data_IF_559648143014
#
_entry.id   IF_559648143014
#
_cell.length_a   1.000
_cell.length_b   1.000
_cell.length_c   1.000
_cell.angle_alpha   90.00
_cell.angle_beta   90.00
_cell.angle_gamma   90.00
#
_symmetry.space_group_name_H-M   'P 1'
#
loop_
_entity.id
_entity.type
_entity.pdbx_description
1 polymer ?
#
# COMPACT_ATOMS: atom_id res chain seq x y z
N UNK A 1 0.31 -37.19 50.97
CA UNK A 1 1.23 -38.31 50.75
C UNK A 1 1.13 -38.56 48.96
N UNK A 2 2.29 -38.38 48.12
CA UNK A 2 2.58 -38.62 47.01
C UNK A 2 1.48 -39.30 45.81
N UNK A 3 1.11 -38.59 44.83
CA UNK A 3 0.98 -39.20 43.37
C UNK A 3 1.63 -38.25 42.47
N UNK A 4 2.21 -39.01 41.71
CA UNK A 4 3.66 -38.39 40.96
C UNK A 4 2.81 -39.28 39.40
N UNK A 5 2.63 -38.09 38.64
CA UNK A 5 2.28 -38.49 37.30
C UNK A 5 3.24 -38.36 35.96
N UNK A 6 3.81 -39.10 36.02
CA UNK A 6 4.89 -39.71 34.85
C UNK A 6 4.90 -38.61 34.01
N UNK A 7 5.27 -37.86 33.42
CA UNK A 7 6.39 -37.04 31.85
C UNK A 7 6.08 -38.14 30.93
N UNK A 8 5.59 -38.54 29.77
CA UNK A 8 6.29 -39.46 29.07
C UNK A 8 6.97 -38.45 28.27
N UNK A 9 8.12 -38.21 27.69
CA UNK A 9 9.15 -37.58 26.89
C UNK A 9 8.78 -38.20 25.63
N UNK A 10 8.10 -37.23 24.63
CA UNK A 10 8.21 -37.58 23.29
C UNK A 10 9.07 -37.15 22.52
N UNK A 11 9.41 -38.02 22.05
CA UNK A 11 10.68 -38.09 21.18
C UNK A 11 10.17 -37.65 19.74
N UNK A 12 11.08 -36.43 19.22
CA UNK A 12 10.25 -36.32 17.45
C UNK A 12 11.72 -36.53 17.30
N UNK A 13 11.57 -37.57 16.29
CA UNK A 13 12.58 -37.58 15.50
C UNK A 13 12.20 -36.88 13.73
N UNK A 14 13.40 -36.15 13.53
CA UNK A 14 13.42 -35.84 12.09
C UNK A 14 13.77 -36.11 11.32
N UNK A 15 13.04 -35.83 10.32
CA UNK A 15 13.59 -37.05 9.19
C UNK A 15 13.41 -35.65 7.49
N UNK A 16 14.65 -34.95 7.47
CA UNK A 16 14.45 -33.81 6.24
C UNK A 16 15.24 -34.68 5.32
N UNK A 17 13.91 -34.53 3.72
CA UNK A 17 14.20 -35.05 2.68
C UNK A 17 13.97 -33.65 1.71
N UNK A 18 15.05 -32.97 0.89
CA UNK A 18 15.32 -32.01 0.58
C UNK A 18 14.88 -32.42 -0.86
N UNK A 19 13.96 -32.06 -1.35
CA UNK A 19 13.55 -31.49 -3.35
C UNK A 19 12.48 -30.63 -3.04
N UNK A 20 12.59 -29.70 -4.19
CA UNK A 20 11.68 -28.75 -4.49
C UNK A 20 9.88 -28.26 -3.89
N UNK A 21 9.63 -27.19 -3.41
CA UNK A 21 8.15 -26.50 -3.14
C UNK A 21 7.28 -27.28 -2.43
N UNK A 22 6.96 -25.90 -1.69
CA UNK A 22 6.32 -25.81 -0.40
C UNK A 22 6.51 -26.48 0.85
N UNK A 23 6.93 -25.98 2.02
CA UNK A 23 6.76 -26.66 3.44
C UNK A 23 5.53 -26.09 4.05
N UNK A 24 4.49 -26.93 3.93
CA UNK A 24 3.23 -26.78 4.86
C UNK A 24 3.55 -27.19 6.11
N UNK A 25 3.76 -26.75 7.11
CA UNK A 25 3.77 -27.34 8.73
C UNK A 25 2.36 -27.04 9.01
N UNK A 26 1.42 -28.32 9.42
CA UNK A 26 0.43 -29.09 10.48
C UNK A 26 0.59 -28.76 12.16
N UNK A 27 0.23 -27.92 12.52
CA UNK A 27 0.26 -27.76 13.97
C UNK A 27 -1.04 -28.24 14.53
N UNK A 28 -1.43 -29.17 14.87
CA UNK A 28 -2.30 -29.96 15.76
C UNK A 28 -2.39 -29.57 17.13
N UNK A 29 -2.82 -28.24 17.47
CA UNK A 29 -3.15 -28.41 18.51
C UNK A 29 -4.73 -28.25 19.51
N UNK A 30 -5.18 -29.11 19.93
CA UNK A 30 -6.74 -29.40 20.57
C UNK A 30 -6.34 -28.43 22.01
N UNK A 31 -7.12 -27.87 22.16
CA UNK A 31 -7.89 -27.31 23.42
C UNK A 31 -8.67 -26.67 23.19
N UNK A 32 -9.56 -26.68 24.18
CA UNK A 32 -11.20 -26.01 23.94
C UNK A 32 -11.59 -24.10 24.55
N UNK A 33 -12.03 -23.91 23.85
CA UNK A 33 -12.94 -22.45 24.11
C UNK A 33 -12.38 -21.45 23.33
N UNK A 34 -12.82 -20.41 22.59
CA UNK A 34 -12.10 -18.91 22.00
C UNK A 34 -12.09 -19.43 20.27
N UNK A 35 -13.07 -19.76 19.59
CA UNK A 35 -12.26 -19.37 17.84
C UNK A 35 -12.72 -17.94 17.70
N UNK A 36 -11.49 -16.81 18.21
CA UNK A 36 -10.79 -16.02 17.59
C UNK A 36 -9.89 -16.84 16.16
N UNK A 37 -10.22 -16.88 14.66
CA UNK A 37 -9.99 -16.62 13.42
C UNK A 37 -8.72 -15.85 13.43
N UNK A 38 -7.61 -16.44 13.89
CA UNK A 38 -6.29 -15.53 13.47
C UNK A 38 -6.51 -15.83 12.19
N UNK A 39 -6.58 -15.47 10.98
CA UNK A 39 -6.68 -15.84 9.87
C UNK A 39 -5.06 -15.36 8.95
N UNK A 40 -4.56 -16.04 8.56
CA UNK A 40 -3.19 -15.83 7.98
C UNK A 40 -3.32 -15.05 6.91
N UNK A 41 -3.15 -13.78 7.13
CA UNK A 41 -2.68 -12.90 6.07
C UNK A 41 -1.79 -13.47 4.99
N UNK A 42 -1.94 -14.20 4.01
CA UNK A 42 -0.70 -14.26 2.63
C UNK A 42 0.00 -12.83 2.41
N UNK A 43 0.92 -12.75 3.29
CA UNK A 43 2.28 -11.74 3.00
C UNK A 43 2.92 -12.22 1.69
N UNK A 44 2.39 -12.44 0.62
CA UNK A 44 3.67 -12.64 -0.13
C UNK A 44 4.44 -11.50 -0.62
N UNK A 45 5.46 -10.87 0.01
CA UNK A 45 6.54 -10.60 0.08
C UNK A 45 6.80 -10.83 -1.65
N UNK A 46 6.91 -9.99 -2.52
CA UNK A 46 7.62 -10.04 -3.69
C UNK A 46 9.02 -9.52 -3.36
N UNK A 47 9.41 -10.85 -2.93
CA UNK A 47 11.10 -10.55 -2.92
C UNK A 47 11.44 -11.26 -4.88
N UNK A 48 12.11 -10.42 -5.24
CA UNK A 48 12.78 -10.74 -5.80
C UNK A 48 13.28 -9.55 -7.06
N UNK A 49 13.41 -8.31 -6.89
CA UNK A 49 14.03 -7.40 -7.73
C UNK A 49 14.32 -6.24 -6.56
N UNK A 50 15.71 -5.79 -6.93
CA UNK A 50 16.45 -4.48 -6.21
C UNK A 50 15.77 -3.48 -7.15
N UNK A 51 15.52 -2.02 -6.90
CA UNK A 51 15.25 -2.22 -5.60
C UNK A 51 13.78 -2.67 -4.44
N UNK A 52 14.08 -2.71 -3.00
CA UNK A 52 12.83 -3.62 -2.46
C UNK A 52 11.86 -2.98 -2.15
N UNK A 53 11.14 -3.58 -2.88
CA UNK A 53 9.52 -2.92 -3.06
C UNK A 53 8.59 -4.15 -2.50
N UNK A 54 7.74 -4.07 -1.37
CA UNK A 54 6.71 -4.84 -0.65
C UNK A 54 5.43 -4.83 -1.01
N UNK A 55 5.13 -5.75 -2.03
CA UNK A 55 3.84 -5.67 -2.58
C UNK A 55 3.16 -6.69 -1.34
N UNK A 56 2.06 -6.62 -0.97
CA UNK A 56 1.02 -7.04 0.03
C UNK A 56 -0.56 -7.33 -0.52
N UNK A 57 -0.37 -8.69 -0.93
CA UNK A 57 -1.45 -8.79 -2.15
C UNK A 57 -3.25 -9.34 -0.64
N UNK A 58 -3.71 -8.38 -1.03
CA UNK A 58 -5.56 -8.79 -0.49
C UNK A 58 -5.31 -8.67 0.73
N UNK A 59 -4.63 -7.46 1.06
CA UNK A 59 -3.96 -7.18 2.78
C UNK A 59 -5.26 -6.45 2.85
N UNK A 60 -6.13 -5.66 2.39
CA UNK A 60 -7.13 -4.79 2.43
C UNK A 60 -8.36 -5.71 2.43
N UNK A 61 -8.98 -5.97 3.51
CA UNK A 61 -10.26 -6.87 3.31
C UNK A 61 -11.71 -6.45 2.76
N UNK A 62 -12.67 -6.84 2.61
CA UNK A 62 -13.79 -6.02 1.83
C UNK A 62 -14.22 -5.07 2.82
N UNK A 63 -13.99 -4.80 4.21
CA UNK A 63 -15.09 -4.35 5.31
C UNK A 63 -14.11 -2.54 5.16
N UNK A 64 -12.67 -3.21 5.15
CA UNK A 64 -11.97 -1.73 5.04
C UNK A 64 -12.27 -1.42 3.48
N UNK A 65 -11.94 -2.16 2.70
CA UNK A 65 -12.03 -1.31 1.08
C UNK A 65 -13.50 -0.61 0.97
N UNK A 66 -14.57 -1.17 1.38
CA UNK A 66 -16.23 -0.46 1.47
C UNK A 66 -15.84 0.45 2.46
N UNK A 67 -15.43 0.83 3.51
CA UNK A 67 -15.06 2.16 4.61
C UNK A 67 -14.17 2.78 3.74
N UNK A 68 -13.09 2.84 3.00
CA UNK A 68 -12.05 3.58 2.62
C UNK A 68 -13.14 3.98 1.58
N UNK A 69 -13.52 3.36 0.51
CA UNK A 69 -14.51 3.61 -0.71
C UNK A 69 -15.40 5.04 -0.31
N UNK A 70 -16.24 4.81 0.99
CA UNK A 70 -17.49 5.46 1.29
C UNK A 70 -16.74 7.19 1.86
N UNK A 71 -15.59 6.46 2.62
CA UNK A 71 -15.05 8.04 2.88
C UNK A 71 -14.34 9.16 1.95
N UNK A 72 -13.40 8.34 0.79
CA UNK A 72 -13.45 9.07 -0.04
C UNK A 72 -14.12 9.70 -0.95
N UNK A 73 -15.67 8.88 -1.15
CA UNK A 73 -16.32 9.67 -1.61
C UNK A 73 -17.39 10.62 -0.91
N UNK A 74 -17.35 10.29 0.71
CA UNK A 74 -17.74 11.68 1.13
C UNK A 74 -17.05 13.20 1.27
N UNK A 75 -15.70 12.54 1.13
CA UNK A 75 -14.49 13.92 1.47
C UNK A 75 -14.50 14.11 -0.36
N UNK A 76 -14.58 13.64 -0.99
CA UNK A 76 -14.36 13.63 -2.78
C UNK A 76 -15.61 14.47 -3.36
N UNK A 77 -16.62 14.97 -2.55
CA UNK A 77 -17.80 15.46 -2.48
C UNK A 77 -17.76 16.68 -2.09
N UNK A 78 -16.79 16.81 -1.15
CA UNK A 78 -16.80 18.22 -0.07
C UNK A 78 -15.94 19.27 -0.49
N UNK A 79 -15.73 20.33 0.07
CA UNK A 79 -14.16 21.19 -0.12
C UNK A 79 -13.15 20.63 0.09
N UNK A 80 -12.44 20.81 -0.66
CA UNK A 80 -10.88 20.40 -1.03
C UNK A 80 -10.73 18.84 -1.80
N UNK A 81 -12.35 18.52 -2.24
CA UNK A 81 -12.70 16.94 -2.63
C UNK A 81 -11.76 17.12 -3.99
N UNK A 82 -12.44 16.14 -5.10
CA UNK A 82 -11.74 15.69 -5.89
C UNK A 82 -11.64 17.08 -6.78
N UNK A 83 -10.59 16.96 -7.41
CA UNK A 83 -10.28 18.02 -8.94
C UNK A 83 -9.66 17.31 -9.97
N UNK A 84 -9.85 17.81 -11.34
CA UNK A 84 -8.63 17.48 -12.46
C UNK A 84 -7.10 18.15 -12.52
N UNK A 85 -6.44 17.84 -11.84
CA UNK A 85 -5.37 18.45 -11.98
C UNK A 85 -4.77 18.99 -13.46
N UNK A 86 -4.01 20.37 -13.43
CA UNK A 86 -3.76 21.04 -14.51
C UNK A 86 -2.76 21.98 -14.26
N UNK A 87 -1.94 21.88 -15.80
CA UNK A 87 -0.46 22.61 -15.75
C UNK A 87 -1.15 24.12 -15.87
N UNK A 88 -0.37 25.44 -16.11
CA UNK A 88 -0.63 26.37 -16.38
C UNK A 88 -0.85 26.32 -18.06
N UNK A 89 0.44 25.29 -19.19
CA UNK A 89 0.43 25.51 -20.23
C UNK A 89 -0.98 24.80 -20.79
N UNK A 90 -1.84 24.43 -19.74
CA UNK A 90 -3.21 23.64 -20.15
C UNK A 90 -3.16 22.40 -20.41
N UNK A 91 -1.93 21.85 -20.47
CA UNK A 91 -2.32 20.43 -19.62
C UNK A 91 -2.89 19.53 -18.44
N UNK A 92 -3.56 18.41 -18.93
CA UNK A 92 -3.86 18.26 -17.36
C UNK A 92 -3.74 16.19 -17.07
N UNK A 93 -3.61 15.97 -15.70
CA UNK A 93 -3.15 15.03 -15.24
C UNK A 93 -4.19 14.31 -16.08
N UNK A 94 -4.05 12.55 -16.98
CA UNK A 94 -5.29 11.26 -16.63
C UNK A 94 -5.72 11.00 -15.67
N UNK A 95 -6.39 11.77 -14.43
CA UNK A 95 -6.75 10.91 -13.29
C UNK A 95 -7.28 12.66 -12.76
N UNK A 96 -8.63 12.31 -11.67
CA UNK A 96 -8.57 13.03 -10.79
C UNK A 96 -7.84 13.24 -9.59
N UNK A 97 -7.61 14.17 -8.82
CA UNK A 97 -6.77 13.70 -7.19
C UNK A 97 -7.79 15.01 -6.48
N UNK A 98 -7.93 14.47 -5.02
CA UNK A 98 -7.75 15.00 -3.69
C UNK A 98 -6.44 14.79 -2.96
N UNK A 99 -6.49 15.94 -2.31
CA UNK A 99 -4.95 15.61 -0.76
C UNK A 99 -6.00 15.53 0.31
N UNK A 100 -5.37 15.00 1.59
CA UNK A 100 -5.54 14.58 2.60
C UNK A 100 -4.80 14.89 3.36
N UNK A 101 -4.97 16.09 4.71
CA UNK A 101 -3.57 16.11 5.47
C UNK A 101 -2.78 17.76 4.85
N UNK A 102 -1.59 17.45 3.96
CA UNK A 102 -1.29 18.70 3.44
C UNK A 102 -1.24 18.47 2.14
N UNK A 103 -1.70 19.42 1.11
CA UNK A 103 -1.80 20.04 -0.10
C UNK A 103 -0.85 19.69 -1.17
N UNK A 104 -0.48 18.59 -1.75
CA UNK A 104 0.55 18.79 -2.89
C UNK A 104 0.11 19.46 -4.11
N UNK A 105 0.76 20.65 -4.64
CA UNK A 105 0.38 21.27 -5.75
C UNK A 105 0.82 20.73 -7.22
N UNK A 106 0.95 20.51 -8.11
CA UNK A 106 0.94 19.43 -9.15
C UNK A 106 2.18 20.67 -10.11
N UNK A 107 1.18 22.02 -10.01
CA UNK A 107 2.46 22.86 -10.75
C UNK A 107 3.51 23.50 -10.21
N UNK A 108 3.73 23.78 -8.81
CA UNK A 108 4.71 23.65 -8.44
C UNK A 108 5.64 22.40 -7.51
N UNK A 109 4.85 21.62 -7.96
CA UNK A 109 5.83 20.33 -6.98
C UNK A 109 6.01 20.96 -5.51
N UNK A 110 5.20 21.89 -4.89
CA UNK A 110 5.32 21.61 -3.54
C UNK A 110 4.29 20.77 -2.52
N UNK A 111 4.21 20.82 -1.34
CA UNK A 111 3.55 20.74 -0.39
C UNK A 111 3.43 21.76 0.77
N UNK A 112 1.90 22.48 0.19
CA UNK A 112 1.40 23.25 1.34
C UNK A 112 -0.23 23.37 2.25
N UNK A 113 -0.84 24.47 2.51
CA UNK A 113 -1.75 23.50 3.57
C UNK A 113 -3.31 24.04 3.18
N UNK A 114 -3.15 24.57 1.68
CA UNK A 114 -3.92 24.90 0.81
C UNK A 114 -3.67 24.79 -0.27
N UNK A 115 -4.92 24.62 -1.33
CA UNK A 115 -5.13 24.19 -2.87
C UNK A 115 -5.09 25.50 -3.48
N UNK A 116 -3.95 26.16 -4.51
CA UNK A 116 -3.85 27.11 -4.75
C UNK A 116 -4.92 27.59 -5.92
N UNK A 117 -5.36 26.62 -6.63
CA UNK A 117 -6.52 26.98 -7.58
C UNK A 117 -7.92 27.09 -7.08
N UNK A 118 -7.88 27.10 -5.47
CA UNK A 118 -9.41 27.70 -5.10
C UNK A 118 -9.30 27.69 -3.90
N UNK A 119 -8.12 28.31 -3.20
CA UNK A 119 -8.29 27.88 -2.13
C UNK A 119 -8.59 26.95 -0.97
N UNK A 120 -9.24 25.79 -1.41
CA UNK A 120 -9.01 24.80 -0.71
C UNK A 120 -8.53 24.48 0.19
N UNK A 121 -9.02 24.06 2.06
CA UNK A 121 -7.80 23.31 2.50
C UNK A 121 -8.30 21.79 2.67
N UNK A 122 -7.10 21.44 2.07
CA UNK A 122 -7.48 19.43 2.33
C UNK A 122 -8.20 18.90 3.76
N UNK A 123 -9.15 18.45 3.68
CA UNK A 123 -9.67 17.25 4.69
C UNK A 123 -8.41 16.68 5.56
N UNK A 124 -8.52 16.85 6.85
CA UNK A 124 -7.44 15.82 7.62
C UNK A 124 -7.53 14.59 7.17
N UNK A 125 -6.19 13.24 7.23
CA UNK A 125 -6.28 12.23 7.23
C UNK A 125 -7.29 11.31 8.19
N UNK A 126 -8.34 10.69 7.87
CA UNK A 126 -8.82 9.74 9.12
C UNK A 126 -8.20 9.04 9.46
N UNK A 127 -8.38 8.82 10.91
CA UNK A 127 -7.53 8.14 11.66
C UNK A 127 -7.10 6.63 11.05
N UNK A 128 -8.23 6.21 10.41
CA UNK A 128 -8.38 4.85 9.93
C UNK A 128 -7.23 4.50 9.11
N UNK A 129 -7.10 5.51 8.22
CA UNK A 129 -6.63 5.11 7.38
C UNK A 129 -4.99 5.36 7.77
N UNK A 130 -4.42 6.16 8.47
CA UNK A 130 -3.35 5.88 9.12
C UNK A 130 -2.93 4.70 10.14
N UNK A 131 -3.63 4.26 10.72
CA UNK A 131 -3.99 2.64 11.00
C UNK A 131 -3.77 1.96 9.92
N UNK A 132 -4.36 1.55 8.90
CA UNK A 132 -4.03 0.93 7.68
C UNK A 132 -2.75 0.94 7.57
N UNK A 133 -2.62 2.42 7.33
CA UNK A 133 -1.28 2.68 6.35
C UNK A 133 0.09 1.67 7.33
N UNK A 134 0.06 2.59 8.92
CA UNK A 134 1.12 1.85 9.66
C UNK A 134 0.97 0.29 10.09
N UNK A 135 0.01 -0.30 9.77
CA UNK A 135 -0.52 -2.05 9.88
C UNK A 135 -0.04 -2.41 9.00
N UNK A 136 0.06 -2.01 7.56
CA UNK A 136 1.15 -2.79 6.33
C UNK A 136 2.53 -2.26 6.65
N UNK A 137 2.82 -1.41 7.09
CA UNK A 137 4.32 -1.04 7.21
C UNK A 137 5.08 -2.22 8.04
N UNK A 138 4.21 -2.57 9.09
CA UNK A 138 4.49 -3.92 10.54
C UNK A 138 4.46 -4.80 9.85
N UNK A 139 3.56 -5.02 9.15
CA UNK A 139 3.31 -6.44 8.46
C UNK A 139 4.40 -6.67 7.35
N UNK A 140 4.96 -5.68 6.57
CA UNK A 140 6.15 -5.42 6.05
C UNK A 140 7.86 -6.12 6.97
N UNK A 141 7.58 -5.63 7.80
CA UNK A 141 8.52 -5.77 8.70
C UNK A 141 8.41 -6.76 9.51
N UNK A 142 7.73 -7.46 9.68
CA UNK A 142 7.12 -9.01 10.05
C UNK A 142 8.34 -9.61 9.20
N UNK A 143 7.86 -9.05 8.05
CA UNK A 143 8.64 -10.32 6.41
C UNK A 143 9.71 -10.05 6.45
N UNK A 144 10.44 -8.85 6.81
CA UNK A 144 11.72 -8.37 6.68
C UNK A 144 12.61 -9.41 7.51
N UNK A 145 12.11 -9.60 8.83
CA UNK A 145 12.69 -9.87 9.96
C UNK A 145 12.95 -11.22 9.74
N UNK A 146 12.02 -11.72 8.99
CA UNK A 146 12.12 -13.65 8.71
C UNK A 146 13.23 -14.01 8.03
N UNK A 147 13.89 -12.48 7.05
CA UNK A 147 14.69 -13.00 5.70
C UNK A 147 16.26 -12.59 6.67
N UNK A 148 16.44 -10.59 7.07
CA UNK A 148 17.20 -10.56 7.35
C UNK A 148 18.03 -10.94 8.27
N UNK A 149 19.28 -10.83 8.00
CA UNK A 149 20.44 -11.25 9.56
C UNK A 149 20.78 -9.51 9.74
N UNK A 150 20.32 -8.65 9.05
CA UNK A 150 20.19 -7.14 9.74
C UNK A 150 19.52 -7.00 11.30
N UNK A 151 20.34 -6.49 11.83
CA UNK A 151 20.19 -5.93 13.65
C UNK A 151 18.94 -5.04 13.61
N UNK A 152 18.57 -4.39 13.22
CA UNK A 152 16.97 -3.43 13.13
C UNK A 152 16.66 -3.78 11.31
N UNK A 153 15.06 -3.46 11.84
CA UNK A 153 13.87 -3.68 10.25
C UNK A 153 13.87 -2.34 10.01
N UNK A 154 14.03 -1.08 10.84
CA UNK A 154 13.76 0.29 10.02
C UNK A 154 14.90 0.79 9.27
N UNK A 155 16.18 0.03 9.09
CA UNK A 155 17.24 0.09 8.49
C UNK A 155 16.95 0.04 7.18
N UNK A 156 16.07 -0.79 6.87
CA UNK A 156 15.23 -1.08 5.72
C UNK A 156 14.48 -0.49 5.13
N UNK A 157 13.23 -0.75 6.02
CA UNK A 157 12.20 -0.09 5.73
C UNK A 157 11.51 0.82 6.79
N UNK A 158 11.76 2.23 6.79
CA UNK A 158 11.53 3.02 8.13
C UNK A 158 10.31 2.57 8.52
N UNK A 159 9.75 3.35 9.60
CA UNK A 159 8.25 3.54 10.22
C UNK A 159 8.04 4.96 9.47
N UNK A 160 6.70 5.13 9.72
CA UNK A 160 6.03 6.54 9.11
C UNK A 160 4.70 6.73 10.13
N UNK A 161 4.38 7.83 10.31
CA UNK A 161 3.62 8.71 10.80
C UNK A 161 2.88 9.80 9.60
N UNK A 162 1.96 9.34 8.94
CA UNK A 162 1.78 9.66 7.49
C UNK A 162 0.99 11.19 8.12
N UNK A 163 1.32 12.23 7.05
CA UNK A 163 0.82 13.74 7.61
C UNK A 163 0.45 13.80 6.08
N UNK A 164 0.39 12.98 4.71
CA UNK A 164 0.31 13.31 3.71
C UNK A 164 -0.56 12.14 3.00
N UNK A 165 -1.45 12.71 2.43
CA UNK A 165 -2.59 11.07 1.34
C UNK A 165 -3.21 11.96 0.81
N UNK A 166 -2.43 11.20 -0.24
CA UNK A 166 -2.90 11.49 -2.05
C UNK A 166 -3.93 10.87 -2.62
N UNK A 167 -5.37 11.04 -2.32
CA UNK A 167 -6.07 10.44 -3.49
C UNK A 167 -6.14 10.50 -5.03
N UNK A 168 -5.99 9.54 -5.60
CA UNK A 168 -6.00 9.71 -6.91
C UNK A 168 -7.21 8.30 -7.99
N UNK A 169 -7.75 8.97 -8.11
CA UNK A 169 -9.05 8.27 -8.91
C UNK A 169 -8.95 8.09 -10.88
N UNK A 170 -8.31 7.59 -11.25
CA UNK A 170 -8.38 6.65 -12.35
C UNK A 170 -9.42 6.27 -13.18
N UNK A 171 -10.16 6.96 -14.43
CA UNK A 171 -10.82 6.24 -15.18
C UNK A 171 -10.67 4.80 -16.44
N UNK A 172 -10.99 4.64 -16.70
CA UNK A 172 -10.43 3.19 -17.75
C UNK A 172 -9.25 3.30 -18.51
N UNK A 173 -9.73 5.20 -18.77
CA UNK A 173 -8.62 5.64 -20.12
C UNK A 173 -7.31 6.43 -18.99
N UNK A 174 -6.99 6.09 -17.84
CA UNK A 174 -6.64 6.80 -16.73
C UNK A 174 -4.91 6.47 -16.72
N UNK A 175 -3.69 6.82 -16.87
CA UNK A 175 -2.62 6.98 -16.52
C UNK A 175 -1.75 7.86 -16.03
N UNK A 176 -0.82 7.62 -15.62
CA UNK A 176 0.30 8.73 -14.87
C UNK A 176 1.70 8.27 -14.92
N UNK A 177 2.37 8.91 -15.79
CA UNK A 177 3.87 8.66 -16.73
C UNK A 177 5.05 8.42 -15.46
N UNK A 178 5.73 7.80 -15.82
CA UNK A 178 7.25 7.52 -14.36
C UNK A 178 7.04 9.34 -14.43
N UNK A 179 7.40 8.82 -12.61
CA UNK A 179 7.48 9.85 -11.91
C UNK A 179 8.06 9.53 -10.56
N UNK A 180 8.99 10.00 -10.07
CA UNK A 180 9.33 9.99 -8.79
C UNK A 180 8.81 11.00 -7.50
N UNK A 181 8.23 10.35 -6.26
CA UNK A 181 7.76 11.06 -5.44
C UNK A 181 9.01 11.57 -4.60
N UNK A 182 9.31 12.71 -4.95
CA UNK A 182 10.75 13.98 -3.97
C UNK A 182 9.94 15.20 -3.51
N UNK A 183 9.14 15.21 -3.86
CA UNK A 183 8.72 16.78 -3.10
C UNK A 183 8.49 16.60 -1.61
N UNK A 184 8.20 16.01 -0.98
CA UNK A 184 8.56 16.04 1.03
C UNK A 184 9.86 16.52 1.29
N UNK A 185 9.62 16.45 2.50
CA UNK A 185 11.28 17.04 3.27
C UNK A 185 12.54 16.50 2.30
N UNK A 186 13.58 16.97 2.64
CA UNK A 186 15.24 16.33 2.83
C UNK A 186 14.69 15.82 3.86
N UNK A 187 14.63 16.10 4.85
CA UNK A 187 14.92 14.70 6.34
C UNK A 187 14.23 13.69 5.86
N UNK A 188 12.54 13.72 5.38
CA UNK A 188 11.94 12.70 5.14
C UNK A 188 12.83 11.33 3.85
N UNK A 189 13.12 11.99 2.85
CA UNK A 189 14.14 11.61 1.47
C UNK A 189 15.09 10.92 1.77
N UNK A 190 15.90 11.50 2.32
CA UNK A 190 17.64 11.19 3.44
C UNK A 190 16.88 9.67 4.59
N UNK A 191 16.13 10.02 5.10
CA UNK A 191 16.24 8.60 5.89
C UNK A 191 15.39 7.72 5.18
N UNK A 192 14.62 8.10 3.89
CA UNK A 192 14.16 6.72 3.05
C UNK A 192 12.50 6.60 3.84
N UNK A 193 12.04 7.75 3.91
CA UNK A 193 10.75 7.52 4.73
C UNK A 193 9.78 6.42 3.65
N UNK A 194 8.66 5.60 3.85
CA UNK A 194 8.52 4.98 2.69
C UNK A 194 7.24 5.82 2.06
N UNK A 195 6.73 5.43 1.10
CA UNK A 195 5.18 5.49 0.61
C UNK A 195 4.77 4.28 0.70
N UNK A 196 3.58 4.53 0.92
CA UNK A 196 2.53 3.46 1.12
C UNK A 196 1.40 3.52 -0.04
N UNK A 197 0.49 2.46 -0.65
CA UNK A 197 -0.28 2.87 -1.75
C UNK A 197 -0.60 1.98 -1.65
N UNK A 198 -2.30 2.15 -1.56
CA UNK A 198 -3.54 1.09 -1.42
C UNK A 198 -4.30 1.17 -3.18
N UNK A 199 -4.58 0.08 -3.63
CA UNK A 199 -5.10 0.08 -4.97
C UNK A 199 -6.72 -0.74 -4.61
N UNK A 200 -7.39 0.12 -5.14
CA UNK A 200 -8.97 -0.31 -4.79
C UNK A 200 -9.74 -0.05 -5.93
N UNK A 201 -10.47 -1.12 -6.63
CA UNK A 201 -11.38 -0.77 -7.75
C UNK A 201 -10.47 -1.72 -8.57
N UNK A 202 -10.85 -1.43 -10.17
CA UNK A 202 -9.84 -1.68 -11.14
C UNK A 202 -8.59 -2.00 -11.09
N UNK A 203 -7.93 -3.26 -11.46
CA UNK A 203 -6.93 -3.65 -11.41
C UNK A 203 -5.96 -2.39 -12.26
N UNK A 204 -4.80 -2.20 -12.01
CA UNK A 204 -3.32 -1.64 -12.74
C UNK A 204 -2.11 -2.23 -13.26
N UNK A 205 -1.82 -1.96 -14.35
CA UNK A 205 -0.19 -2.23 -14.30
C UNK A 205 0.30 -0.97 -13.86
N UNK A 206 1.34 -1.21 -12.85
CA UNK A 206 2.26 -0.67 -12.00
C UNK A 206 3.50 -1.01 -12.56
N UNK A 207 4.45 0.56 -12.80
CA UNK A 207 5.77 0.69 -13.52
C UNK A 207 6.40 0.66 -12.35
N UNK A 208 7.59 0.21 -12.12
CA UNK A 208 8.96 0.58 -11.28
C UNK A 208 10.07 0.12 -11.66
N UNK A 209 11.48 0.95 -11.55
CA UNK A 209 12.57 0.94 -11.70
C UNK A 209 13.50 2.01 -11.12
N UNK A 210 14.73 1.86 -11.60
CA UNK A 210 15.83 2.87 -10.87
C UNK A 210 15.88 4.05 -12.22
N UNK A 211 15.89 3.78 -13.19
CA UNK A 211 15.91 4.71 -13.97
C UNK A 211 14.45 4.94 -14.87
N UNK A 212 14.13 6.26 -15.57
CA UNK A 212 13.17 6.86 -16.11
C UNK A 212 12.85 6.01 -17.78
N UNK A 213 13.75 5.17 -18.47
CA UNK A 213 13.38 4.57 -19.17
C UNK A 213 12.49 3.24 -19.27
N UNK A 214 11.28 3.18 -19.68
CA UNK A 214 10.01 2.50 -19.73
C UNK A 214 10.73 1.56 -20.39
N UNK A 215 11.55 0.77 -20.93
CA UNK A 215 12.39 -0.45 -21.29
C UNK A 215 12.63 -1.18 -20.31
N UNK A 216 13.24 -0.25 -19.00
CA UNK A 216 14.20 -0.52 -18.02
C UNK A 216 13.12 -1.11 -17.08
N UNK A 217 11.97 -0.56 -17.06
CA UNK A 217 10.69 -0.56 -15.57
C UNK A 217 10.25 -1.85 -15.63
N UNK A 218 10.46 -2.82 -14.12
CA UNK A 218 9.52 -3.62 -14.37
C UNK A 218 8.21 -3.41 -14.07
N UNK A 219 7.34 -4.64 -14.22
CA UNK A 219 5.52 -4.56 -14.35
C UNK A 219 4.84 -4.93 -13.21
N UNK A 220 3.63 -5.10 -12.41
CA UNK A 220 3.27 -5.80 -11.60
C UNK A 220 2.05 -4.97 -11.52
N UNK A 221 0.98 -5.97 -11.53
CA UNK A 221 -0.25 -5.84 -12.23
C UNK A 221 -0.61 -5.79 -10.09
N UNK A 222 -1.36 -4.67 -9.92
CA UNK A 222 -2.05 -3.91 -8.72
C UNK A 222 -3.58 -4.44 -8.74
N UNK A 223 -3.92 -5.28 -8.04
CA UNK A 223 -5.44 -5.63 -7.87
C UNK A 223 -6.04 -5.26 -6.70
N UNK A 224 -7.43 -4.83 -6.51
CA UNK A 224 -8.27 -4.09 -5.43
C UNK A 224 -7.81 -4.77 -4.04
N UNK A 225 -7.49 -4.39 -3.48
CA UNK A 225 -6.83 -5.11 -1.74
C UNK A 225 -5.68 -5.14 -1.63
N UNK A 226 -5.02 -5.07 -2.49
CA UNK A 226 -3.30 -4.75 -2.64
C UNK A 226 -2.87 -3.32 -1.83
N UNK A 227 -1.71 -3.67 -1.08
CA UNK A 227 -0.79 -2.86 -0.69
C UNK A 227 0.74 -2.54 -1.19
N UNK A 228 0.63 -1.35 -2.06
CA UNK A 228 2.57 -1.86 -2.45
C UNK A 228 3.27 -0.47 -1.29
N UNK A 229 4.45 -0.97 -0.96
CA UNK A 229 5.14 -0.32 0.16
C UNK A 229 6.75 0.27 -0.51
N UNK A 230 7.11 1.19 -1.18
CA UNK A 230 8.65 1.34 -1.71
C UNK A 230 9.27 2.57 -0.18
N UNK A 231 10.25 1.75 0.17
CA UNK A 231 11.05 3.16 0.77
C UNK A 231 12.76 2.60 1.41
N UNK A 232 13.25 2.78 2.12
CA UNK A 232 14.91 3.23 2.00
C UNK A 232 15.08 3.31 1.14
N UNK A 233 16.11 2.24 0.24
CA UNK A 233 16.79 2.50 -0.80
C UNK A 233 16.12 2.45 -1.79
N UNK A 234 14.59 2.07 -1.74
CA UNK A 234 13.92 2.18 -2.76
C UNK A 234 12.67 3.23 -2.72
N UNK A 235 12.71 4.25 -2.27
CA UNK A 235 12.31 5.68 -1.38
C UNK A 235 11.90 6.58 -2.98
N UNK A 236 13.20 6.53 -3.85
CA UNK A 236 13.47 7.18 -4.86
C UNK A 236 13.35 6.51 -6.26
N UNK A 237 12.30 5.22 -6.77
CA UNK A 237 11.81 4.74 -7.73
C UNK A 237 11.40 5.68 -8.43
N UNK A 238 11.46 5.41 -10.00
CA UNK A 238 11.04 5.67 -11.11
C UNK A 238 9.73 4.96 -11.05
N UNK A 239 8.71 5.30 -10.55
CA UNK A 239 7.31 4.52 -10.95
C UNK A 239 5.85 5.50 -11.38
N UNK A 240 5.15 4.54 -12.09
CA UNK A 240 3.39 5.15 -12.85
C UNK A 240 2.61 4.18 -12.94
N UNK A 241 1.61 4.61 -13.85
CA UNK A 241 0.20 3.69 -14.25
C UNK A 241 0.23 3.41 -15.33
N UNK A 242 0.52 2.62 -15.96
CA UNK A 242 0.32 2.67 -17.48
C UNK A 242 -0.89 1.87 -17.95
N UNK A 243 -1.73 1.22 -17.50
CA UNK A 243 -2.93 0.96 -17.83
C UNK A 243 -4.03 0.75 -16.04
N UNK A 244 -5.25 1.06 -16.83
CA UNK A 244 -6.45 0.68 -16.07
C UNK A 244 -7.10 -0.55 -16.78
N UNK A 245 -7.12 -1.90 -16.26
CA UNK A 245 -7.70 -3.21 -16.65
C UNK A 245 -9.19 -3.14 -16.10
N UNK A 246 -9.91 -2.72 -17.23
CA UNK A 246 -11.82 -2.46 -16.96
C UNK A 246 -12.30 -3.41 -16.59
N UNK A 247 -13.48 -3.61 -15.78
CA UNK A 247 -14.31 -4.40 -15.13
C UNK A 247 -13.45 -5.67 -14.74
N UNK A 248 -12.50 -5.47 -13.43
CA UNK A 248 -11.54 -6.17 -12.63
C UNK A 248 -11.60 -5.94 -11.50
N UNK A 249 -12.58 -4.71 -11.13
CA UNK A 249 -13.28 -4.74 -9.29
C UNK A 249 -13.99 -6.08 -8.95
N UNK A 250 -13.89 -6.40 -7.89
CA UNK A 250 -15.07 -7.14 -7.29
C UNK A 250 -16.00 -6.80 -7.21
N UNK A 251 -17.01 -7.56 -8.15
CA UNK A 251 -18.64 -7.33 -8.17
C UNK A 251 -19.22 -7.07 -6.64
N UNK A 252 -19.26 -7.70 -5.63
CA UNK A 252 -19.54 -7.36 -4.18
C UNK A 252 -19.28 -5.77 -4.02
N UNK A 253 -18.31 -5.65 -3.85
CA UNK A 253 -17.55 -4.13 -3.22
C UNK A 253 -18.64 -2.94 -4.21
N UNK A 254 -18.31 -3.61 -5.67
CA UNK A 254 -19.00 -2.41 -6.47
C UNK A 254 -20.43 -2.14 -6.20
N UNK A 255 -21.42 -3.35 -5.70
CA UNK A 255 -22.95 -3.50 -5.28
C UNK A 255 -23.03 -2.71 -4.03
N UNK A 256 -22.07 -2.97 -3.22
CA UNK A 256 -22.28 -2.31 -1.38
C UNK A 256 -21.86 -1.02 -1.82
N UNK A 257 -20.85 -0.11 -2.77
CA UNK A 257 -20.27 0.91 -2.91
C UNK A 257 -20.80 1.84 -3.96
N UNK A 258 -20.95 1.37 -4.71
CA UNK A 258 -21.68 1.78 -5.94
C UNK A 258 -20.22 2.97 -6.44
N UNK A 259 -19.37 2.12 -6.64
CA UNK A 259 -17.68 2.72 -6.87
C UNK A 259 -17.94 2.91 -8.76
N UNK A 260 -17.49 4.03 -8.70
CA UNK A 260 -17.35 4.54 -10.26
C UNK A 260 -16.81 3.45 -10.99
N UNK A 261 -16.73 3.12 -12.09
CA UNK A 261 -16.10 2.30 -13.07
C UNK A 261 -14.58 2.74 -13.05
N UNK A 262 -13.20 2.00 -12.85
CA UNK A 262 -11.77 2.66 -13.11
C UNK A 262 -11.54 2.31 -11.37
N UNK A 263 -10.59 2.80 -11.07
CA UNK A 263 -9.68 2.47 -9.91
C UNK A 263 -9.16 3.91 -8.97
N UNK A 264 -9.89 3.55 -7.65
CA UNK A 264 -8.92 4.60 -6.72
C UNK A 264 -7.80 3.95 -6.05
N UNK A 265 -7.16 5.09 -5.53
CA UNK A 265 -5.41 4.96 -5.16
C UNK A 265 -5.08 5.82 -3.95
N UNK A 266 -5.05 5.20 -3.12
CA UNK A 266 -4.49 6.22 -1.30
C UNK A 266 -2.98 5.97 -1.40
N UNK A 267 -2.43 6.84 -1.57
CA UNK A 267 -1.09 7.08 -1.15
C UNK A 267 -0.42 8.10 -0.27
N UNK A 268 0.12 7.35 1.18
CA UNK A 268 0.42 7.93 2.43
C UNK A 268 1.91 8.30 1.89
N UNK A 269 2.44 9.40 2.60
CA UNK A 269 3.72 9.60 3.00
C UNK A 269 3.88 10.68 4.23
N UNK A 270 5.24 10.69 4.57
CA UNK A 270 5.39 11.59 5.88
C UNK A 270 6.09 13.36 4.80
N UNK A 271 5.92 14.43 5.38
CA UNK A 271 6.50 15.53 4.95
C UNK A 271 7.21 15.53 6.40
#
# INVERSE_FOLDING_TARGET
MSSSAHLRRLVVVWRVTISNIAINIHVQLISASCRSQTEIVQVKCIRRIPPLVHHLQDLLKRSNLVKLIKKCKDLGLGPGGFYLPGYRDGAKLNLKMMCLGKNWDPETSTYGDERPCDGSKPPIIPKEFCDLAKRAIKDSHAHIEKDSRKRYVEDVLPSMSPNICIVNFYSTSGRLGLHQDKDESQESLRRGVPVVSFSIGDSAEFLYGDQREINQVEKIRLESGDVLIFGGKARNIYHGVSTIFPDTAPKLLLEETNLRAGRLNLTFREY
#
